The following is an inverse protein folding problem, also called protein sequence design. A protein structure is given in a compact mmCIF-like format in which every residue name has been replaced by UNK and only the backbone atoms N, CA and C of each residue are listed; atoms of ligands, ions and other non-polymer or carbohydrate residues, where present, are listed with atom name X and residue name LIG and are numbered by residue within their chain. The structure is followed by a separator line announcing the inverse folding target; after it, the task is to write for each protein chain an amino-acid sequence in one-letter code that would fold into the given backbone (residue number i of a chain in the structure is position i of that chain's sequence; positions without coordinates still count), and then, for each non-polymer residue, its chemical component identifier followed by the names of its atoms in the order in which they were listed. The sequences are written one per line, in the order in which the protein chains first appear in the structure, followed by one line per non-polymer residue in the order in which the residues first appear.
data_IF_908396268332
#
_entry.id   IF_908396268332
#
_cell.length_a   1.000
_cell.length_b   1.000
_cell.length_c   1.000
_cell.angle_alpha   90.00
_cell.angle_beta   90.00
_cell.angle_gamma   90.00
#
_symmetry.space_group_name_H-M   'P 1'
#
loop_
_entity.id
_entity.type
_entity.pdbx_description
1 polymer ?
#
# COMPACT_ATOMS: atom_id res chain seq x y z
N UNK A 1 6.47 47.18 21.89
CA UNK A 1 6.00 45.57 22.24
C UNK A 1 4.38 45.78 22.50
N UNK A 2 3.59 47.02 22.56
CA UNK A 2 2.75 46.91 23.51
C UNK A 2 1.14 47.54 23.03
N UNK A 3 1.06 46.66 21.72
CA UNK A 3 -0.08 46.83 21.22
C UNK A 3 -1.01 45.75 21.49
N UNK A 4 -1.67 45.60 22.33
CA UNK A 4 -2.32 43.76 22.64
C UNK A 4 -2.99 43.60 21.06
N UNK A 5 -3.90 44.29 20.64
CA UNK A 5 -4.69 44.13 19.36
C UNK A 5 -3.95 43.66 18.45
N UNK A 6 -2.66 43.37 18.54
CA UNK A 6 -1.16 43.17 17.28
C UNK A 6 -1.80 41.26 17.58
N UNK A 7 -1.58 40.96 19.07
CA UNK A 7 -1.70 39.69 19.47
C UNK A 7 -2.56 38.57 18.97
N UNK A 8 -3.95 38.99 18.62
CA UNK A 8 -5.24 38.33 18.23
C UNK A 8 -4.88 37.99 17.18
N UNK A 9 -4.52 38.83 16.17
CA UNK A 9 -4.10 38.39 14.83
C UNK A 9 -3.08 37.50 14.14
N UNK A 10 -1.81 37.82 15.30
CA UNK A 10 -1.27 37.06 15.27
C UNK A 10 -1.32 35.77 15.58
N UNK A 11 -2.24 35.83 16.07
CA UNK A 11 -2.66 33.99 17.02
C UNK A 11 -3.23 33.52 16.10
N UNK A 12 -4.24 34.04 15.13
CA UNK A 12 -5.29 33.69 14.96
C UNK A 12 -4.18 32.77 13.42
N UNK A 13 -3.21 33.73 13.03
CA UNK A 13 -2.50 33.17 11.70
C UNK A 13 -1.96 31.78 12.06
N UNK A 14 -1.31 31.59 13.13
CA UNK A 14 -0.60 30.58 13.74
C UNK A 14 -1.77 29.11 14.19
N UNK A 15 -2.73 29.71 14.44
CA UNK A 15 -3.59 28.22 14.54
C UNK A 15 -4.33 28.01 13.30
N UNK A 16 -4.67 28.92 12.29
CA UNK A 16 -4.96 28.53 11.25
C UNK A 16 -4.26 27.88 10.51
N UNK A 17 -2.66 28.31 10.17
CA UNK A 17 -1.43 27.60 9.58
C UNK A 17 -1.46 25.73 10.24
N UNK A 18 -1.46 25.58 11.52
CA UNK A 18 -1.46 25.02 12.25
C UNK A 18 -3.10 23.48 11.84
N UNK A 19 -4.25 24.23 11.74
CA UNK A 19 -5.31 23.77 11.27
C UNK A 19 -4.98 23.25 9.81
N UNK A 20 -4.98 23.94 8.98
CA UNK A 20 -4.57 23.75 7.50
C UNK A 20 -3.52 22.28 7.45
N UNK A 21 -2.99 22.86 7.76
CA UNK A 21 -1.56 21.56 8.14
C UNK A 21 -2.07 20.51 8.28
N UNK A 22 -2.70 20.09 9.69
CA UNK A 22 -3.53 19.46 10.49
C UNK A 22 -4.58 18.59 9.41
N UNK A 23 -5.38 19.55 8.91
CA UNK A 23 -6.32 18.77 7.57
C UNK A 23 -5.32 18.28 6.44
N UNK A 24 -4.53 19.17 6.11
CA UNK A 24 -3.53 18.58 4.43
C UNK A 24 -3.01 16.96 4.69
N UNK A 25 -2.48 16.65 6.56
CA UNK A 25 -1.47 15.71 6.55
C UNK A 25 -2.85 14.53 6.83
N UNK A 26 -3.95 14.48 7.51
CA UNK A 26 -4.53 13.64 7.98
C UNK A 26 -5.57 13.40 7.11
N UNK A 27 -6.09 14.27 6.35
CA UNK A 27 -7.21 14.06 5.12
C UNK A 27 -6.87 13.72 3.48
N UNK A 28 -5.68 13.76 3.68
CA UNK A 28 -5.02 13.55 1.75
C UNK A 28 -3.52 12.66 2.10
N UNK A 29 -2.42 13.38 3.31
CA UNK A 29 -1.68 12.28 3.02
C UNK A 29 -1.61 11.16 3.36
N UNK A 30 -2.34 10.91 4.62
CA UNK A 30 -2.64 9.72 5.50
C UNK A 30 -3.08 8.47 4.18
N UNK A 31 -4.47 9.06 3.97
CA UNK A 31 -5.04 7.97 2.89
C UNK A 31 -4.45 7.85 1.87
N UNK A 32 -3.90 8.54 1.25
CA UNK A 32 -2.91 8.67 0.02
C UNK A 32 -1.73 7.60 0.48
N UNK A 33 -1.25 7.68 0.93
CA UNK A 33 0.15 6.90 1.61
C UNK A 33 -0.70 5.45 1.92
N UNK A 34 -1.42 5.45 2.79
CA UNK A 34 -2.43 3.77 2.91
C UNK A 34 -2.62 3.35 2.01
N UNK A 35 -3.13 3.99 0.50
CA UNK A 35 -3.72 3.48 -0.62
C UNK A 35 -2.28 3.05 -1.77
N UNK A 36 -1.22 3.77 -1.42
CA UNK A 36 0.17 3.51 -2.24
C UNK A 36 0.58 1.85 -1.22
N UNK A 37 0.28 2.16 0.00
CA UNK A 37 0.85 1.03 0.41
C UNK A 37 0.35 -0.55 0.21
N UNK A 38 -0.70 -0.17 0.28
CA UNK A 38 -1.82 -1.49 -0.16
C UNK A 38 -1.60 -1.54 -1.60
N UNK A 39 -1.33 -0.91 -2.36
CA UNK A 39 -1.03 -0.98 -4.20
C UNK A 39 0.41 -1.81 -4.33
N UNK A 40 1.20 -1.03 -3.03
CA UNK A 40 2.76 -1.83 -2.75
C UNK A 40 2.74 -3.37 -2.95
N UNK A 41 1.90 -3.61 -1.65
CA UNK A 41 1.58 -5.13 -1.05
C UNK A 41 1.33 -6.07 -2.39
N UNK A 42 0.21 -5.39 -3.79
CA UNK A 42 -0.50 -6.23 -4.21
C UNK A 42 0.45 -6.42 -5.28
N UNK A 43 1.47 -5.28 -6.09
CA UNK A 43 2.85 -5.78 -6.31
C UNK A 43 3.78 -6.67 -5.72
N UNK A 44 4.09 -6.72 -4.97
CA UNK A 44 4.95 -7.39 -3.80
C UNK A 44 4.51 -8.80 -4.36
N UNK A 45 3.03 -9.12 -3.95
CA UNK A 45 2.81 -10.58 -4.32
C UNK A 45 3.26 -10.83 -5.34
N UNK A 46 2.40 -10.28 -6.30
CA UNK A 46 2.67 -10.60 -7.92
C UNK A 46 3.86 -10.54 -8.22
N UNK A 47 4.97 -10.22 -7.47
CA UNK A 47 6.26 -9.91 -7.95
C UNK A 47 6.97 -11.58 -7.42
N UNK A 48 6.72 -11.72 -6.27
CA UNK A 48 6.61 -12.73 -5.69
C UNK A 48 6.55 -14.32 -6.34
N UNK A 49 5.09 -14.38 -6.46
CA UNK A 49 4.51 -14.96 -7.20
C UNK A 49 5.73 -15.74 -8.49
N UNK A 50 5.98 -14.85 -9.51
CA UNK A 50 6.54 -14.77 -10.56
C UNK A 50 8.04 -15.74 -10.46
N UNK A 51 8.69 -15.14 -9.14
CA UNK A 51 9.82 -15.42 -8.94
C UNK A 51 9.60 -16.67 -8.89
N UNK A 52 8.96 -17.17 -7.87
CA UNK A 52 8.87 -18.41 -6.95
C UNK A 52 8.56 -19.75 -8.32
N UNK A 53 7.36 -18.94 -9.56
CA UNK A 53 7.30 -19.71 -10.65
C UNK A 53 8.85 -19.99 -11.84
N UNK A 54 9.79 -18.72 -11.62
CA UNK A 54 10.81 -19.01 -12.32
C UNK A 54 11.65 -19.71 -12.04
N UNK A 55 11.91 -19.92 -10.42
CA UNK A 55 12.67 -20.96 -9.62
C UNK A 55 12.14 -22.44 -9.91
N UNK A 56 11.12 -22.69 -9.56
CA UNK A 56 10.34 -23.88 -10.32
C UNK A 56 10.42 -24.54 -11.26
N UNK A 57 10.09 -23.65 -12.39
CA UNK A 57 10.47 -24.24 -13.85
C UNK A 57 11.84 -24.63 -13.97
N UNK A 58 12.80 -23.57 -13.61
CA UNK A 58 14.15 -24.04 -13.27
C UNK A 58 14.95 -24.35 -12.83
N UNK A 59 14.24 -25.56 -11.60
CA UNK A 59 14.51 -26.19 -11.22
C UNK A 59 13.91 -27.63 -11.58
N UNK A 60 13.38 -27.83 -13.05
CA UNK A 60 12.23 -28.57 -13.25
C UNK A 60 11.42 -29.50 -12.67
N UNK A 61 10.49 -29.19 -11.86
CA UNK A 61 9.76 -29.12 -10.97
C UNK A 61 8.60 -29.64 -11.54
N UNK A 62 7.82 -30.86 -11.25
CA UNK A 62 6.39 -31.36 -12.01
C UNK A 62 5.45 -30.41 -11.89
N UNK A 63 5.04 -29.80 -13.50
CA UNK A 63 3.95 -29.13 -13.66
C UNK A 63 2.81 -29.11 -12.76
N UNK A 64 2.31 -30.06 -12.03
CA UNK A 64 1.49 -30.09 -11.03
C UNK A 64 1.53 -30.05 -9.79
N UNK A 65 2.84 -30.13 -9.27
CA UNK A 65 3.50 -29.51 -7.91
C UNK A 65 3.70 -28.15 -7.98
N UNK A 66 4.34 -27.18 -9.11
CA UNK A 66 4.12 -25.99 -9.76
C UNK A 66 2.93 -25.39 -9.43
N UNK A 67 2.12 -25.75 -10.02
CA UNK A 67 0.35 -25.47 -10.20
C UNK A 67 0.13 -25.48 -8.17
N UNK A 68 0.26 -26.09 -7.93
CA UNK A 68 -0.03 -26.42 -6.20
C UNK A 68 0.61 -25.14 -5.89
N UNK A 69 1.89 -25.01 -5.82
CA UNK A 69 3.06 -23.67 -5.46
C UNK A 69 2.29 -22.70 -5.66
N UNK A 70 1.30 -22.32 -7.02
CA UNK A 70 1.09 -20.89 -7.35
C UNK A 70 -0.05 -20.67 -6.73
N UNK A 71 -0.97 -21.92 -6.54
CA UNK A 71 -2.33 -21.63 -6.10
C UNK A 71 -2.61 -20.97 -4.25
N UNK A 72 -1.05 -21.78 -4.00
CA UNK A 72 -1.15 -21.21 -2.55
C UNK A 72 -1.50 -19.18 -2.79
N UNK A 73 -0.35 -18.77 -3.09
CA UNK A 73 -0.51 -17.42 -3.98
C UNK A 73 -2.02 -17.07 -3.89
N UNK A 74 -2.96 -17.48 -4.45
CA UNK A 74 -4.41 -16.90 -4.92
C UNK A 74 -5.24 -17.23 -3.68
N UNK A 75 -5.86 -16.40 -3.92
CA UNK A 75 -7.43 -16.89 -3.32
C UNK A 75 -8.14 -17.77 -3.75
N UNK A 76 -9.17 -18.37 -2.67
CA UNK A 76 -9.20 -19.84 -3.18
C UNK A 76 -10.76 -19.52 -4.52
N UNK A 77 -11.03 -18.20 -4.49
CA UNK A 77 -12.16 -18.03 -5.33
C UNK A 77 -11.62 -18.02 -7.16
N UNK A 78 -9.59 -17.86 -6.88
CA UNK A 78 -9.62 -17.51 -8.13
C UNK A 78 -8.38 -18.57 -8.43
N UNK A 79 -8.77 -19.61 -8.22
CA UNK A 79 -7.90 -21.26 -8.30
C UNK A 79 -8.58 -21.50 -9.43
N UNK A 80 -8.07 -21.71 -10.41
CA UNK A 80 -8.66 -22.72 -11.41
C UNK A 80 -7.59 -23.80 -11.91
N UNK A 81 -7.76 -24.66 -11.89
CA UNK A 81 -6.83 -25.96 -12.01
C UNK A 81 -7.39 -26.20 -13.54
N UNK A 82 -5.83 -26.56 -14.49
CA UNK A 82 -6.00 -27.22 -15.52
C UNK A 82 -5.71 -28.48 -15.77
N UNK A 83 -5.72 -29.30 -14.72
CA UNK A 83 -5.42 -30.82 -14.55
C UNK A 83 -6.20 -31.68 -14.08
N UNK A 84 -6.91 -31.41 -13.87
CA UNK A 84 -8.81 -31.97 -13.78
C UNK A 84 -8.55 -32.91 -14.73
#
# INVERSE_FOLDING_TARGET
MEDPSTIGPAMAVALLTTFYGAVGANLICLPMAGKLRTRSKEETLVKEMIIVGIISLANGENPRLLEQKLHAFLPPSKRVSRFE
#
